data_IF_981216122591
#
_entry.id   IF_981216122591
#
_cell.length_a   1.000
_cell.length_b   1.000
_cell.length_c   1.000
_cell.angle_alpha   90.00
_cell.angle_beta   90.00
_cell.angle_gamma   90.00
#
_symmetry.space_group_name_H-M   'P 1'
#
loop_
_entity.id
_entity.type
_entity.pdbx_description
1 polymer ?
#
# COMPACT_ATOMS: atom_id res chain seq x y z
N UNK A 1 20.28 -23.21 2.88
CA UNK A 1 19.69 -22.26 4.13
C UNK A 1 18.60 -21.36 3.26
N UNK A 2 17.13 -22.05 3.22
CA UNK A 2 16.26 -21.20 2.87
C UNK A 2 15.69 -20.57 3.72
N UNK A 3 16.21 -18.89 3.47
CA UNK A 3 15.88 -18.21 4.41
C UNK A 3 14.02 -17.62 3.95
N UNK A 4 13.22 -18.43 4.81
CA UNK A 4 12.02 -18.08 4.56
C UNK A 4 11.50 -17.02 4.82
N UNK A 5 11.92 -15.57 4.42
CA UNK A 5 11.59 -14.25 4.97
C UNK A 5 9.99 -14.50 5.32
N UNK A 6 9.43 -14.47 6.25
CA UNK A 6 7.88 -14.18 6.13
C UNK A 6 8.26 -12.43 6.98
N UNK A 7 8.38 -11.82 5.72
CA UNK A 7 7.90 -10.34 6.04
C UNK A 7 6.46 -10.55 5.78
N UNK A 8 5.94 -9.63 6.91
CA UNK A 8 4.48 -9.23 7.02
C UNK A 8 4.24 -8.17 5.68
N UNK A 9 2.85 -8.48 5.74
CA UNK A 9 2.60 -8.09 3.66
C UNK A 9 3.03 -6.49 4.07
N UNK A 10 3.40 -5.65 2.63
CA UNK A 10 3.91 -4.28 2.93
C UNK A 10 2.29 -3.56 2.94
N UNK A 11 2.79 -2.66 3.51
CA UNK A 11 1.25 -1.48 3.89
C UNK A 11 0.50 -1.39 2.40
N UNK A 12 1.14 -1.78 1.52
CA UNK A 12 0.05 -1.32 0.58
C UNK A 12 -0.81 -2.88 0.34
N UNK A 13 -0.37 -3.71 0.65
CA UNK A 13 -0.97 -5.41 0.35
C UNK A 13 -1.75 -5.47 1.95
N UNK A 14 -1.27 -5.01 2.48
CA UNK A 14 -1.98 -5.38 3.99
C UNK A 14 -3.35 -4.26 4.07
N UNK A 15 -3.03 -3.09 3.59
CA UNK A 15 -4.54 -1.83 3.74
C UNK A 15 -5.44 -2.20 2.27
N UNK A 16 -5.11 -3.43 1.07
CA UNK A 16 -5.64 -3.27 0.02
C UNK A 16 -5.48 -2.29 -0.61
N UNK A 17 -4.41 -1.47 -0.74
CA UNK A 17 -4.36 -0.42 -1.77
C UNK A 17 -4.44 -0.36 -3.53
N UNK A 18 -3.78 -2.26 -3.68
CA UNK A 18 -3.84 -2.73 -4.55
C UNK A 18 -4.80 -2.42 -5.71
N UNK A 19 -5.89 -3.25 -5.10
CA UNK A 19 -6.95 -3.16 -5.48
C UNK A 19 -7.47 -1.61 -5.96
N UNK A 20 -7.17 -0.62 -5.07
CA UNK A 20 -7.71 0.94 -5.42
C UNK A 20 -6.75 1.38 -6.44
N UNK A 21 -5.56 0.82 -6.72
CA UNK A 21 -5.04 1.46 -8.39
C UNK A 21 -3.73 2.39 -6.85
N UNK A 22 -2.94 2.46 -5.62
CA UNK A 22 -2.57 2.57 -5.12
C UNK A 22 -1.23 1.82 -4.62
N UNK A 23 -0.76 2.64 -3.94
CA UNK A 23 0.48 2.12 -3.33
C UNK A 23 1.05 3.33 -2.28
N UNK A 24 1.18 2.83 -0.74
CA UNK A 24 2.24 3.41 0.52
C UNK A 24 3.64 3.65 0.06
N UNK A 25 3.53 5.20 0.18
CA UNK A 25 4.78 5.84 -0.17
C UNK A 25 5.50 6.42 1.55
N UNK A 26 4.70 6.41 2.22
CA UNK A 26 4.89 7.06 3.51
C UNK A 26 3.62 6.81 4.04
N UNK A 27 4.00 6.97 5.45
CA UNK A 27 2.90 7.24 6.76
C UNK A 27 3.20 7.98 8.05
N UNK A 28 2.69 8.43 8.82
CA UNK A 28 2.64 9.32 9.65
C UNK A 28 1.64 8.90 11.05
N UNK A 29 2.35 7.94 12.05
CA UNK A 29 1.84 7.75 13.15
C UNK A 29 1.30 8.60 14.69
N UNK A 30 0.54 8.90 14.87
CA UNK A 30 -0.13 9.60 16.27
C UNK A 30 -0.55 8.55 16.98
N UNK A 31 -0.64 8.48 18.43
CA UNK A 31 -1.09 7.91 19.02
C UNK A 31 -2.63 8.06 19.19
N UNK A 32 -3.58 8.63 18.30
CA UNK A 32 -4.72 8.81 18.08
C UNK A 32 -5.18 8.29 16.52
N UNK A 33 -3.93 8.17 15.53
CA UNK A 33 -4.68 7.74 14.25
C UNK A 33 -3.04 7.16 13.52
N UNK A 34 -3.41 6.33 12.19
CA UNK A 34 -2.46 5.81 11.28
C UNK A 34 -3.06 7.21 10.28
N UNK A 35 -1.99 7.93 9.50
CA UNK A 35 -2.41 8.36 8.43
C UNK A 35 -1.49 7.59 7.10
N UNK A 36 -1.86 7.12 6.05
CA UNK A 36 -0.73 6.37 5.37
C UNK A 36 -1.07 7.34 3.80
N UNK A 37 0.71 8.20 3.25
CA UNK A 37 0.87 8.54 1.97
C UNK A 37 0.53 7.74 0.86
N UNK A 38 -0.40 7.87 0.10
CA UNK A 38 -0.58 7.20 -0.94
C UNK A 38 0.00 7.67 -2.43
N UNK A 39 0.30 6.81 -3.35
CA UNK A 39 0.87 7.29 -4.70
C UNK A 39 -0.32 6.54 -5.41
N UNK A 40 -1.00 7.08 -6.90
CA UNK A 40 -1.44 6.57 -7.90
C UNK A 40 -0.30 5.53 -8.88
N UNK A 41 -0.83 4.58 -8.68
CA UNK A 41 0.12 3.60 -10.04
C UNK A 41 -0.15 3.97 -11.04
N UNK A 42 0.95 4.65 -12.03
CA UNK A 42 0.94 4.62 -13.48
C UNK A 42 0.62 3.71 -14.12
N UNK A 43 -0.55 3.57 -14.41
CA UNK A 43 -0.84 2.36 -15.14
C UNK A 43 -2.06 1.93 -15.15
N UNK A 44 -2.81 2.63 -13.56
CA UNK A 44 -4.12 2.30 -13.42
C UNK A 44 -5.19 3.01 -14.13
N UNK A 45 -5.21 2.89 -15.59
CA UNK A 45 -6.16 3.52 -16.90
C UNK A 45 -7.67 2.59 -16.00
N UNK A 46 -8.49 3.31 -15.46
CA UNK A 46 -9.89 2.87 -15.14
C UNK A 46 -10.86 3.05 -16.35
N UNK A 47 -11.86 2.47 -16.67
CA UNK A 47 -12.53 2.64 -17.43
C UNK A 47 -13.56 3.91 -17.36
N UNK A 48 -12.83 4.46 -18.98
CA UNK A 48 -13.32 5.90 -19.44
C UNK A 48 -15.14 5.32 -19.70
N UNK A 49 -15.87 5.97 -18.33
CA UNK A 49 -17.30 5.94 -18.90
C UNK A 49 -17.22 7.20 -19.45
#
# INVERSE_FOLDING_TARGET
MSETTFTGPDLTTFLGLDALGLTAVGQHLTVECAVIECRMRTGVRGPVL
#
